data_IF_644776759906
#
_entry.id   IF_644776759906
#
_cell.length_a   1.000
_cell.length_b   1.000
_cell.length_c   1.000
_cell.angle_alpha   90.00
_cell.angle_beta   90.00
_cell.angle_gamma   90.00
#
_symmetry.space_group_name_H-M   'P 1'
#
loop_
_entity.id
_entity.type
_entity.pdbx_description
1 polymer ?
#
# COMPACT_ATOMS: atom_id res chain seq x y z
N UNK A 1 0.81 15.88 17.22
CA UNK A 1 2.24 16.11 16.99
C UNK A 1 3.64 15.22 16.58
N UNK A 2 2.12 14.54 15.36
CA UNK A 2 3.53 13.02 15.38
C UNK A 2 3.69 13.49 14.04
N UNK A 3 3.18 14.35 13.55
CA UNK A 3 3.54 14.25 11.74
C UNK A 3 5.51 14.45 11.76
N UNK A 4 5.91 15.50 12.49
CA UNK A 4 7.53 14.97 12.15
C UNK A 4 8.23 13.94 12.45
N UNK A 5 7.55 13.07 13.19
CA UNK A 5 8.49 11.75 13.71
C UNK A 5 8.12 10.55 12.05
N UNK A 6 6.48 10.64 11.68
CA UNK A 6 6.36 9.19 10.69
C UNK A 6 6.89 10.44 9.64
N UNK A 7 7.11 11.65 9.32
CA UNK A 7 8.40 12.00 7.60
C UNK A 7 9.63 11.27 8.07
N UNK A 8 10.19 11.56 9.60
CA UNK A 8 11.15 11.37 9.65
C UNK A 8 11.74 9.57 9.12
N UNK A 9 10.60 9.10 9.76
CA UNK A 9 10.51 7.74 9.25
C UNK A 9 10.54 7.09 7.90
N UNK A 10 9.82 7.68 7.40
CA UNK A 10 9.13 7.32 6.00
C UNK A 10 10.85 7.62 4.96
N UNK A 11 11.56 9.19 5.68
CA UNK A 11 12.60 9.74 4.61
C UNK A 11 13.66 8.66 4.94
N UNK A 12 13.43 7.60 5.96
CA UNK A 12 14.72 6.97 6.23
C UNK A 12 14.29 5.35 5.65
N UNK A 13 12.87 5.29 4.78
CA UNK A 13 12.79 4.10 3.36
C UNK A 13 14.07 4.21 2.60
N UNK A 14 14.20 3.39 1.62
CA UNK A 14 14.45 3.05 0.65
C UNK A 14 13.15 3.02 -0.36
N UNK A 15 13.41 4.20 -1.11
CA UNK A 15 11.98 3.54 -2.05
C UNK A 15 12.64 2.49 -3.21
N UNK A 16 11.40 1.69 -3.50
CA UNK A 16 11.83 0.58 -4.65
C UNK A 16 10.48 0.94 -5.50
N UNK A 17 10.58 0.19 -6.74
CA UNK A 17 9.54 0.13 -7.79
C UNK A 17 8.71 -0.80 -7.37
N UNK A 18 7.26 -0.93 -7.39
CA UNK A 18 6.28 -2.34 -7.48
C UNK A 18 7.17 -3.34 -8.18
N UNK A 19 7.33 -3.21 -9.41
CA UNK A 19 8.34 -4.55 -9.78
C UNK A 19 9.41 -5.41 -9.05
N UNK A 20 10.12 -4.62 -8.10
CA UNK A 20 11.11 -5.32 -7.52
C UNK A 20 10.21 -5.86 -6.08
N UNK A 21 9.40 -5.53 -5.74
CA UNK A 21 8.52 -6.69 -4.58
C UNK A 21 8.44 -7.97 -4.80
N UNK A 22 8.80 -8.33 -3.76
CA UNK A 22 8.96 -10.10 -3.48
C UNK A 22 8.75 -10.48 -2.00
N UNK A 23 8.61 -11.91 -2.09
CA UNK A 23 8.29 -12.30 -0.93
C UNK A 23 9.36 -12.22 -0.11
N UNK A 24 10.96 -12.53 -0.80
CA UNK A 24 11.91 -12.98 -0.50
C UNK A 24 12.82 -11.29 -0.04
N UNK A 25 12.17 -10.21 -0.03
CA UNK A 25 12.80 -9.32 0.13
C UNK A 25 13.78 -8.72 1.27
N UNK A 26 14.73 -8.03 1.24
CA UNK A 26 15.45 -8.26 2.61
C UNK A 26 15.57 -7.17 3.58
N UNK A 27 15.18 -7.32 4.35
CA UNK A 27 15.02 -5.96 4.77
C UNK A 27 13.72 -5.07 4.66
N UNK A 28 12.56 -5.54 4.74
CA UNK A 28 11.29 -4.60 4.29
C UNK A 28 10.93 -3.85 5.53
N UNK A 29 11.09 -3.46 5.93
CA UNK A 29 10.94 -2.58 7.45
C UNK A 29 11.29 -1.55 6.79
N UNK A 30 12.86 -1.76 5.89
CA UNK A 30 13.23 -0.56 5.35
C UNK A 30 12.62 -0.19 4.21
N UNK A 31 11.80 -0.50 3.95
CA UNK A 31 11.81 0.11 1.93
C UNK A 31 10.13 0.62 2.07
N UNK A 32 10.03 1.09 1.25
CA UNK A 32 8.89 1.56 0.74
C UNK A 32 8.76 1.80 -0.69
N UNK A 33 7.49 1.92 -1.21
CA UNK A 33 6.70 1.63 -2.52
C UNK A 33 5.62 3.12 -2.35
N UNK A 34 6.25 4.19 -3.61
CA UNK A 34 5.57 5.38 -4.34
C UNK A 34 4.56 4.80 -5.23
N UNK A 35 3.51 5.14 -4.82
CA UNK A 35 2.48 4.71 -6.21
C UNK A 35 0.97 5.18 -6.12
N UNK A 36 -0.03 5.43 -7.11
CA UNK A 36 -0.91 5.80 -7.09
C UNK A 36 -1.70 4.87 -7.20
N UNK A 37 -3.10 5.65 -6.43
CA UNK A 37 -4.39 4.16 -6.16
C UNK A 37 -5.34 4.73 -7.38
N UNK A 38 -5.62 3.38 -7.91
CA UNK A 38 -5.94 3.12 -9.13
C UNK A 38 -7.50 2.29 -9.70
N UNK A 39 -7.50 1.24 -7.88
CA UNK A 39 -8.83 1.16 -8.08
C UNK A 39 -8.76 0.96 -6.71
N UNK A 40 -10.14 0.73 -6.15
CA UNK A 40 -10.82 0.83 -5.09
C UNK A 40 -12.08 -0.20 -5.01
N UNK A 41 -11.71 -1.52 -4.05
CA UNK A 41 -12.50 -1.99 -3.21
C UNK A 41 -12.78 -1.58 -1.51
N UNK A 42 -14.19 -1.29 -1.94
CA UNK A 42 -14.26 -0.28 -0.39
C UNK A 42 -14.57 -1.32 0.97
N UNK A 43 -14.14 -0.68 2.33
CA UNK A 43 -15.06 -1.88 3.05
C UNK A 43 -16.04 -2.05 3.40
N UNK A 44 -15.67 -4.01 3.35
CA UNK A 44 -16.89 -4.67 4.11
C UNK A 44 -16.73 -4.95 4.85
N UNK A 45 -17.90 -4.51 5.64
CA UNK A 45 -18.28 -4.96 7.23
C UNK A 45 -18.29 -6.56 7.87
N UNK A 46 -18.54 -7.05 6.58
CA UNK A 46 -18.22 -8.65 6.81
C UNK A 46 -17.27 -9.54 6.54
N UNK A 47 -16.11 -8.72 6.40
CA UNK A 47 -14.85 -9.19 6.26
C UNK A 47 -14.12 -8.42 6.90
N UNK A 48 -14.53 -7.28 7.63
CA UNK A 48 -13.44 -6.26 7.95
C UNK A 48 -12.58 -5.91 7.37
N UNK A 49 -11.85 -5.27 6.25
CA UNK A 49 -10.98 -5.30 5.20
C UNK A 49 -11.47 -4.72 4.06
N UNK A 50 -10.76 -3.75 3.35
CA UNK A 50 -10.72 -3.30 1.93
C UNK A 50 -9.40 -3.45 1.70
N UNK A 51 -9.41 -2.79 0.26
CA UNK A 51 -8.18 -3.46 -0.10
C UNK A 51 -8.13 -1.81 -1.54
N UNK A 52 -7.19 -1.95 -2.23
CA UNK A 52 -6.66 -1.21 -3.45
C UNK A 52 -5.50 -1.62 -4.80
N UNK A 53 -6.04 -1.27 -5.49
CA UNK A 53 -4.79 -1.40 -6.92
C UNK A 53 -3.95 0.41 -6.57
N UNK A 54 -2.48 -0.49 -6.25
CA UNK A 54 -1.60 0.36 -6.28
C UNK A 54 -0.91 0.00 -7.61
N UNK A 55 -0.71 1.69 -8.37
CA UNK A 55 0.20 1.63 -9.58
C UNK A 55 1.24 2.75 -9.43
N UNK A 56 2.50 2.01 -10.60
CA UNK A 56 3.63 2.73 -10.74
C UNK A 56 3.23 4.35 -11.35
N UNK A 57 3.49 5.33 -10.25
CA UNK A 57 3.13 6.94 -10.44
C UNK A 57 4.23 6.77 -12.44
N UNK A 58 5.31 6.26 -12.44
CA UNK A 58 5.25 6.21 -14.36
C UNK A 58 4.58 5.21 -14.89
N UNK A 59 4.25 5.51 -16.30
CA UNK A 59 3.57 4.78 -17.12
C UNK A 59 4.37 3.53 -17.70
N UNK A 60 5.67 4.25 -17.44
CA UNK A 60 6.41 2.97 -18.15
C UNK A 60 6.77 1.71 -17.41
N UNK A 61 6.75 2.26 -15.76
CA UNK A 61 7.12 1.13 -14.70
C UNK A 61 6.04 0.46 -14.70
N UNK A 62 4.75 0.94 -14.63
CA UNK A 62 3.13 0.70 -14.25
C UNK A 62 3.14 -0.68 -15.69
N UNK A 63 3.46 -0.67 -16.70
CA UNK A 63 3.35 -1.44 -17.88
C UNK A 63 4.27 -2.96 -17.45
N UNK A 64 5.48 -2.49 -16.91
CA UNK A 64 6.80 -3.50 -16.57
C UNK A 64 6.37 -4.29 -14.77
N UNK A 65 5.38 -4.80 -15.18
CA UNK A 65 4.69 -5.28 -13.60
C UNK A 65 4.74 -4.27 -12.33
N UNK A 66 4.70 -2.88 -12.45
CA UNK A 66 4.31 -1.99 -11.36
C UNK A 66 3.00 -1.91 -10.85
N UNK A 67 2.19 -2.61 -10.62
CA UNK A 67 0.49 -2.57 -10.31
C UNK A 67 0.48 -3.47 -9.09
N UNK A 68 0.46 -3.35 -8.04
CA UNK A 68 0.04 -4.57 -7.14
C UNK A 68 -1.54 -4.36 -6.69
N UNK A 69 -1.95 -5.54 -5.67
CA UNK A 69 -2.78 -5.01 -4.82
C UNK A 69 -2.84 -5.10 -3.61
N UNK A 70 -3.08 -4.16 -2.82
CA UNK A 70 -3.09 -4.02 -1.68
C UNK A 70 -4.36 -4.18 -0.11
N UNK A 71 -4.40 -5.32 0.07
CA UNK A 71 -5.31 -5.37 1.15
C UNK A 71 -5.02 -4.90 2.70
N UNK A 72 -5.52 -4.12 3.37
CA UNK A 72 -5.63 -3.72 4.84
C UNK A 72 -6.91 -4.61 5.66
N UNK A 73 -6.57 -5.51 6.57
CA UNK A 73 -7.67 -6.12 7.84
C UNK A 73 -6.77 -5.26 8.94
N UNK A 74 -8.19 -5.48 9.92
CA UNK A 74 -7.60 -5.73 10.88
C UNK A 74 -7.98 -3.84 11.51
N UNK A 75 -6.91 -3.31 12.48
CA UNK A 75 -6.40 -2.01 12.83
C UNK A 75 -6.31 -0.56 11.80
N UNK A 76 -5.03 -1.70 10.78
CA UNK A 76 -4.79 -0.67 9.27
C UNK A 76 -6.43 -0.42 8.58
N UNK A 77 -7.39 -1.48 8.35
CA UNK A 77 -8.61 -1.07 7.80
C UNK A 77 -9.32 -0.04 8.50
N UNK A 78 -9.85 -0.07 9.74
CA UNK A 78 -9.98 0.99 10.40
C UNK A 78 -9.33 2.32 9.94
N UNK A 79 -8.24 2.73 10.08
CA UNK A 79 -7.12 3.97 9.97
C UNK A 79 -7.49 4.21 7.97
N UNK A 80 -7.31 3.13 7.14
CA UNK A 80 -7.35 3.83 6.10
C UNK A 80 -8.92 3.93 6.11
N UNK A 81 -10.00 3.14 6.40
CA UNK A 81 -11.32 3.61 5.89
C UNK A 81 -11.69 4.72 6.37
N UNK A 82 -11.38 5.11 7.60
CA UNK A 82 -11.65 6.92 8.01
C UNK A 82 -10.69 7.56 7.63
N UNK A 83 -9.55 7.44 6.41
CA UNK A 83 -9.32 7.72 5.63
C UNK A 83 -9.96 8.70 4.22
N UNK A 84 -9.80 9.59 4.33
CA UNK A 84 -10.66 10.21 2.43
C UNK A 84 -10.03 9.72 1.28
N UNK A 85 -9.45 8.99 1.01
CA UNK A 85 -8.51 9.00 -0.29
C UNK A 85 -9.00 7.75 -1.10
N UNK A 86 -8.85 8.52 -2.38
CA UNK A 86 -9.35 7.52 -3.40
C UNK A 86 -8.68 7.17 -4.47
N UNK A 87 -9.15 7.29 -5.70
CA UNK A 87 -8.65 6.65 -7.19
C UNK A 87 -7.60 8.14 -7.36
N UNK A 88 -6.46 8.34 -7.94
CA UNK A 88 -6.20 9.49 -8.47
C UNK A 88 -5.14 9.87 -7.30
N UNK A 89 -5.04 9.41 -6.02
CA UNK A 89 -4.17 10.19 -5.33
C UNK A 89 -2.95 8.66 -4.86
N UNK A 90 -1.77 10.19 -4.85
CA UNK A 90 -0.77 9.58 -4.54
C UNK A 90 -0.13 9.11 -3.04
N UNK A 91 -0.04 8.02 -2.99
CA UNK A 91 0.78 7.49 -1.67
C UNK A 91 2.42 7.02 -1.44
N UNK A 92 2.44 7.03 -0.60
CA UNK A 92 4.34 6.91 0.07
C UNK A 92 3.51 5.15 1.14
N UNK A 93 3.98 3.96 0.90
CA UNK A 93 3.73 3.25 1.50
C UNK A 93 4.85 2.15 2.40
N UNK A 94 4.93 2.57 3.80
CA UNK A 94 6.07 1.40 3.93
C UNK A 94 5.60 0.32 3.90
N UNK A 95 6.96 -0.63 4.22
CA UNK A 95 6.69 -2.17 3.63
C UNK A 95 6.48 -2.93 5.12
N UNK A 96 7.25 -2.00 6.50
CA UNK A 96 6.99 -2.49 7.88
C UNK A 96 5.54 -3.08 7.74
N UNK A 97 5.39 -3.96 8.52
CA UNK A 97 4.59 -5.28 8.79
C UNK A 97 3.58 -5.96 7.49
N UNK A 98 4.56 -5.80 6.19
CA UNK A 98 3.59 -6.36 5.27
C UNK A 98 3.64 -7.84 5.61
N UNK A 99 2.31 -8.48 5.19
CA UNK A 99 2.07 -10.13 4.71
C UNK A 99 2.10 -9.83 3.07
N UNK A 100 2.95 -11.27 2.96
CA UNK A 100 2.79 -11.35 1.10
C UNK A 100 1.95 -12.42 1.06
N UNK A 101 0.82 -12.24 0.34
CA UNK A 101 0.15 -13.40 -0.17
C UNK A 101 -0.06 -13.42 -1.57
N UNK A 102 0.51 -14.79 -1.46
CA UNK A 102 0.64 -15.25 -2.48
C UNK A 102 -0.76 -16.41 -2.56
N UNK A 103 -1.66 -15.92 -3.46
CA UNK A 103 -2.60 -16.98 -4.01
C UNK A 103 -2.68 -18.07 -4.74
N UNK A 104 -2.44 -19.11 -4.81
CA UNK A 104 -2.47 -20.15 -5.54
C UNK A 104 -3.81 -20.45 -6.12
N UNK A 105 -5.07 -20.39 -5.32
CA UNK A 105 -6.14 -20.62 -5.98
C UNK A 105 -7.02 -19.81 -6.02
N UNK A 106 -6.76 -18.71 -6.10
CA UNK A 106 -7.48 -17.25 -7.16
C UNK A 106 -7.27 -16.67 -8.55
N UNK A 107 -8.76 -16.10 -9.21
CA UNK A 107 -8.45 -16.11 -10.22
C UNK A 107 -7.86 -14.23 -9.82
N UNK A 108 -6.66 -14.37 -10.88
CA UNK A 108 -5.79 -13.47 -11.05
C UNK A 108 -7.00 -11.80 -10.75
N UNK A 109 -6.67 -11.22 -9.87
CA UNK A 109 -7.73 -9.70 -9.55
C UNK A 109 -7.11 -8.92 -10.73
N UNK A 110 -8.16 -8.27 -11.63
CA UNK A 110 -8.24 -7.49 -12.54
C UNK A 110 -7.22 -6.54 -12.34
N UNK A 111 -6.18 -5.97 -13.08
CA UNK A 111 -5.45 -5.38 -13.46
C UNK A 111 -4.43 -5.37 -12.56
N UNK A 112 -3.88 -6.40 -11.91
CA UNK A 112 -2.48 -6.84 -10.96
C UNK A 112 -1.49 -7.87 -12.04
N UNK A 113 -0.75 -6.55 -11.90
CA UNK A 113 0.51 -7.46 -12.70
C UNK A 113 1.91 -8.28 -11.39
N UNK A 114 1.76 -8.15 -10.79
CA UNK A 114 2.72 -8.84 -10.16
C UNK A 114 1.79 -10.13 -8.68
N UNK A 115 2.59 -11.44 -8.85
CA UNK A 115 2.00 -12.86 -8.43
C UNK A 115 1.19 -12.61 -6.93
N UNK A 116 1.65 -11.78 -6.27
CA UNK A 116 1.33 -11.75 -4.83
C UNK A 116 -0.01 -10.60 -4.44
N UNK A 117 -0.39 -10.37 -3.51
CA UNK A 117 -0.70 -8.96 -2.71
C UNK A 117 -0.17 -8.97 -1.87
N UNK A 118 0.08 -7.65 -0.96
CA UNK A 118 0.42 -7.09 -0.05
C UNK A 118 -0.46 -7.05 0.79
N UNK A 119 -0.57 -7.81 1.77
CA UNK A 119 -1.85 -7.43 3.29
C UNK A 119 -1.28 -6.64 4.48
N UNK A 120 -1.69 -5.57 5.12
CA UNK A 120 -1.44 -5.14 6.47
C UNK A 120 -2.94 -5.17 7.71
N UNK A 121 -2.40 -5.60 8.51
CA UNK A 121 -3.58 -6.45 9.18
C UNK A 121 -3.05 -5.03 10.70
N UNK A 122 -1.98 -4.89 11.49
CA UNK A 122 -1.99 -4.48 12.38
C UNK A 122 -1.12 -3.09 12.15
N UNK A 123 0.13 -3.15 11.85
CA UNK A 123 1.26 -2.18 11.15
C UNK A 123 1.03 -1.29 10.02
N UNK A 124 1.44 -0.53 10.31
CA UNK A 124 1.21 0.23 8.99
C UNK A 124 1.60 1.91 9.34
N UNK A 125 2.47 2.16 7.82
CA UNK A 125 3.41 3.47 7.97
C UNK A 125 2.95 4.10 6.54
N UNK A 126 1.84 4.46 5.81
CA UNK A 126 0.96 5.08 4.78
C UNK A 126 1.07 6.39 5.45
N UNK A 127 1.99 7.05 4.14
CA UNK A 127 1.61 8.58 3.84
C UNK A 127 0.61 9.17 2.81
N UNK A 128 -0.18 9.81 2.67
CA UNK A 128 -1.11 10.14 1.63
C UNK A 128 -1.03 11.40 1.05
N UNK A 129 -0.62 11.79 0.05
CA UNK A 129 -1.01 12.90 -0.64
C UNK A 129 -2.32 13.38 -1.44
N UNK A 130 -3.21 13.93 -0.93
CA UNK A 130 -4.53 14.61 -1.31
C UNK A 130 -4.03 16.10 -2.02
N UNK A 131 -5.01 16.41 -2.60
CA UNK A 131 -4.82 17.64 -3.85
C UNK A 131 -4.78 18.80 -2.94
N UNK A 132 -4.76 18.94 -1.95
CA UNK A 132 -4.54 20.22 -1.02
C UNK A 132 -3.74 20.00 0.10
N UNK A 133 -3.79 18.45 0.85
CA UNK A 133 -3.16 18.09 2.30
C UNK A 133 -2.29 16.50 2.22
N UNK A 134 -1.11 16.27 2.89
CA UNK A 134 -0.84 15.41 2.70
C UNK A 134 -1.18 14.34 4.52
N UNK A 135 -1.70 13.97 4.57
CA UNK A 135 -2.64 12.72 5.92
C UNK A 135 -1.24 11.87 5.69
N UNK A 136 -1.69 11.48 7.00
CA UNK A 136 -0.54 9.87 7.33
C UNK A 136 -1.20 8.70 8.36
N UNK A 137 -1.22 7.62 7.98
CA UNK A 137 -2.19 6.93 8.40
C UNK A 137 -1.21 5.74 9.16
N UNK A 138 -1.15 5.75 10.15
CA UNK A 138 -0.19 4.71 11.32
C UNK A 138 -1.09 4.02 11.89
N UNK A 139 -0.72 2.00 11.80
CA UNK A 139 -1.40 1.31 12.85
C UNK A 139 -0.02 0.77 13.72
N UNK A 140 -0.16 0.21 15.01
CA UNK A 140 0.87 -0.09 15.83
C UNK A 140 1.44 -1.67 15.32
#
# INVERSE_FOLDING_TARGET
>A
METPALNAALDHTLHIPIAELSPSLAAPETRAVKAIVTLTWPFSSATGSLAFLLSEPDFRLRQQRGQVRVQFAGSSAKHVSESKFASGDEVLLCLDGVEWIKDENKVATPGTSVEFELRFSERLLLKVRLSDSITYIFSN
#
